data_IF_848860337852
#
_entry.id   IF_848860337852
#
_cell.length_a   1.000
_cell.length_b   1.000
_cell.length_c   1.000
_cell.angle_alpha   90.00
_cell.angle_beta   90.00
_cell.angle_gamma   90.00
#
_symmetry.space_group_name_H-M   'P 1'
#
loop_
_entity.id
_entity.type
_entity.pdbx_description
1 polymer ?
#
# COMPACT_ATOMS: atom_id res chain seq x y z
N UNK A 1 18.26 18.19 -7.78
CA UNK A 1 18.14 17.25 -8.19
C UNK A 1 18.47 15.99 -7.63
N UNK A 2 17.12 15.42 -6.15
CA UNK A 2 17.85 13.68 -6.03
C UNK A 2 18.49 13.11 -6.62
N UNK A 3 19.05 11.80 -6.72
CA UNK A 3 19.87 10.98 -6.88
C UNK A 3 18.72 10.15 -6.77
N UNK A 4 18.34 9.64 -8.31
CA UNK A 4 17.76 7.90 -8.33
C UNK A 4 18.11 7.09 -7.54
N UNK A 5 19.29 7.08 -7.41
CA UNK A 5 20.41 5.70 -6.67
C UNK A 5 20.38 5.93 -5.38
N UNK A 6 20.26 4.72 -4.88
CA UNK A 6 20.41 4.18 -3.37
C UNK A 6 21.91 4.53 -3.16
N UNK A 7 22.15 5.14 -1.87
CA UNK A 7 23.75 4.46 -1.43
C UNK A 7 23.60 2.99 -1.04
N UNK A 8 25.02 2.83 -0.80
CA UNK A 8 25.26 1.03 -0.69
C UNK A 8 24.70 0.87 1.05
N UNK A 9 24.80 2.01 1.40
CA UNK A 9 24.53 2.02 3.08
C UNK A 9 22.61 1.71 2.71
N UNK A 10 22.43 2.37 2.24
CA UNK A 10 20.96 2.42 1.98
C UNK A 10 20.25 1.29 1.64
N UNK A 11 20.77 0.55 0.98
CA UNK A 11 20.69 -0.92 -0.25
C UNK A 11 20.97 -1.91 0.49
N UNK A 12 22.16 -1.85 1.59
CA UNK A 12 21.82 -2.84 2.92
C UNK A 12 20.87 -2.82 3.84
N UNK A 13 20.70 -1.49 4.22
CA UNK A 13 19.37 -1.23 5.29
C UNK A 13 17.91 -1.64 4.63
N UNK A 14 17.64 -1.80 3.64
CA UNK A 14 16.87 -2.55 3.06
C UNK A 14 16.55 -3.97 2.50
N UNK A 15 17.94 -3.82 2.56
CA UNK A 15 18.15 -5.95 2.45
C UNK A 15 18.31 -6.63 4.31
N UNK A 16 18.79 -5.67 4.97
CA UNK A 16 18.70 -6.32 6.36
C UNK A 16 17.05 -5.98 7.04
N UNK A 17 16.64 -4.81 6.73
CA UNK A 17 16.02 -4.80 7.41
C UNK A 17 14.32 -4.75 7.08
N UNK A 18 13.60 -5.44 5.37
CA UNK A 18 12.84 -5.83 4.97
C UNK A 18 12.13 -3.87 4.72
N UNK A 19 12.83 -3.33 4.97
CA UNK A 19 11.94 -1.88 5.07
C UNK A 19 12.46 -0.66 4.63
N UNK A 20 13.10 0.18 4.25
CA UNK A 20 13.31 1.57 4.09
C UNK A 20 12.90 2.67 3.79
N UNK A 21 13.01 3.47 4.49
CA UNK A 21 12.31 4.93 4.33
C UNK A 21 13.08 6.33 3.27
N UNK A 22 12.98 6.52 2.35
CA UNK A 22 13.67 7.48 1.26
C UNK A 22 12.67 8.88 1.96
N UNK A 23 13.67 10.10 2.41
CA UNK A 23 12.82 11.01 2.36
C UNK A 23 13.01 12.19 0.76
N UNK A 24 11.87 13.05 0.97
CA UNK A 24 11.77 13.60 -0.30
C UNK A 24 11.84 12.76 -1.27
N UNK A 25 11.41 11.68 -1.79
CA UNK A 25 12.11 10.80 -2.98
C UNK A 25 11.32 11.56 -4.24
N UNK A 26 9.84 12.09 -3.84
CA UNK A 26 9.11 12.71 -4.95
C UNK A 26 9.41 14.21 -4.95
N UNK A 27 8.94 15.02 -5.94
CA UNK A 27 8.83 15.90 -6.06
C UNK A 27 7.59 16.69 -5.59
N UNK A 28 7.13 17.48 -4.54
CA UNK A 28 5.67 17.85 -4.03
C UNK A 28 5.35 18.96 -5.18
N UNK A 29 5.29 19.25 -5.70
CA UNK A 29 4.78 20.14 -6.35
C UNK A 29 4.80 19.10 -8.08
N UNK A 30 5.43 18.89 -8.30
CA UNK A 30 5.77 18.00 -9.86
C UNK A 30 4.51 16.64 -9.92
N UNK A 31 5.15 15.57 -8.75
CA UNK A 31 4.74 14.73 -9.11
C UNK A 31 3.28 14.27 -8.05
N UNK A 32 3.62 15.07 -7.01
CA UNK A 32 2.34 14.38 -5.71
C UNK A 32 1.56 16.01 -5.65
N UNK A 33 1.74 16.92 -6.24
CA UNK A 33 0.44 18.23 -5.83
C UNK A 33 -0.39 17.93 -7.37
N UNK A 34 0.04 17.50 -8.69
CA UNK A 34 -1.24 17.15 -9.53
C UNK A 34 -1.74 15.96 -8.95
N UNK A 35 -1.82 14.86 -8.55
CA UNK A 35 -2.49 13.82 -7.83
C UNK A 35 -3.55 14.20 -6.70
N UNK A 36 -3.21 15.32 -5.92
CA UNK A 36 -3.13 15.97 -5.06
C UNK A 36 -4.94 16.95 -5.58
N UNK A 37 -4.47 17.27 -6.20
CA UNK A 37 -5.24 17.91 -7.17
C UNK A 37 -6.56 17.35 -7.83
N UNK A 38 -5.91 16.01 -8.59
CA UNK A 38 -7.16 15.07 -9.33
C UNK A 38 -8.36 14.50 -8.36
N UNK A 39 -7.59 14.70 -7.17
CA UNK A 39 -8.38 13.51 -5.82
C UNK A 39 -9.21 15.06 -5.41
N UNK A 40 -8.93 15.92 -5.30
CA UNK A 40 -10.06 17.36 -5.03
C UNK A 40 -10.99 17.56 -6.39
N UNK A 41 -11.21 17.29 -7.42
CA UNK A 41 -11.81 17.47 -8.66
C UNK A 41 -12.40 16.43 -8.49
N UNK A 42 -12.17 15.32 -8.10
CA UNK A 42 -12.97 13.64 -8.09
C UNK A 42 -14.28 14.16 -6.78
N UNK A 43 -13.53 13.84 -5.73
CA UNK A 43 -14.51 14.67 -4.89
C UNK A 43 -15.59 15.46 -5.23
N UNK A 44 -14.99 16.56 -5.70
CA UNK A 44 -16.11 17.39 -6.27
C UNK A 44 -17.16 17.38 -7.08
N UNK A 45 -16.73 16.63 -7.99
CA UNK A 45 -17.47 15.62 -9.19
C UNK A 45 -18.52 14.51 -8.34
N UNK A 46 -18.07 13.57 -7.97
CA UNK A 46 -18.75 13.00 -7.40
C UNK A 46 -19.85 13.83 -6.32
N UNK A 47 -19.75 14.88 -5.67
CA UNK A 47 -20.69 15.55 -4.65
C UNK A 47 -21.72 15.76 -5.45
N UNK A 48 -21.24 16.86 -6.83
CA UNK A 48 -22.11 16.99 -7.96
C UNK A 48 -23.06 16.27 -8.60
N UNK A 49 -22.56 15.07 -9.41
CA UNK A 49 -23.08 13.77 -9.42
C UNK A 49 -24.21 13.36 -8.86
N UNK A 50 -24.11 13.61 -7.87
CA UNK A 50 -25.22 12.81 -6.72
C UNK A 50 -25.94 13.82 -5.89
N UNK A 51 -25.76 15.37 -6.18
CA UNK A 51 -26.75 15.98 -5.86
C UNK A 51 -26.47 16.11 -4.13
N UNK A 52 -25.21 15.78 -3.76
CA UNK A 52 -24.75 15.79 -2.20
C UNK A 52 -23.83 17.66 -2.38
N UNK A 53 -24.42 18.34 -1.22
CA UNK A 53 -23.95 19.65 -0.79
C UNK A 53 -22.89 19.38 0.31
N UNK A 54 -21.45 19.63 0.43
CA UNK A 54 -20.56 19.90 0.72
C UNK A 54 -19.72 20.92 1.01
N UNK A 55 -19.54 21.30 1.90
CA UNK A 55 -18.19 22.74 2.06
C UNK A 55 -17.29 22.41 1.63
N UNK A 56 -16.54 23.08 0.63
CA UNK A 56 -14.93 23.01 -0.13
C UNK A 56 -14.57 23.92 0.38
N UNK A 57 -13.35 24.48 0.67
CA UNK A 57 -12.15 25.45 0.84
C UNK A 57 -12.17 25.18 -0.45
N UNK A 58 -11.15 25.96 -1.03
CA UNK A 58 -10.47 26.30 -2.51
C UNK A 58 -8.74 25.20 -1.77
N UNK A 59 -9.26 24.96 -3.77
CA UNK A 59 -8.09 23.48 -3.34
C UNK A 59 -6.27 24.60 -2.96
N UNK A 60 -6.07 23.79 -1.61
CA UNK A 60 -4.47 23.98 -1.02
C UNK A 60 -3.95 22.84 -1.39
N UNK A 61 -2.96 22.51 -1.00
CA UNK A 61 -2.54 20.98 -1.13
C UNK A 61 -2.57 20.56 -0.16
N UNK A 62 -2.49 20.94 1.09
CA UNK A 62 -2.81 20.27 2.40
C UNK A 62 -4.00 20.20 2.76
N UNK A 63 -5.22 20.90 1.84
CA UNK A 63 -6.59 20.38 2.11
C UNK A 63 -7.59 19.96 0.99
N UNK A 64 -6.45 19.12 -0.07
CA UNK A 64 -7.06 18.11 -0.94
C UNK A 64 -7.91 17.59 -0.94
N UNK A 65 -8.12 17.00 -0.11
CA UNK A 65 -9.64 16.33 0.33
C UNK A 65 -10.86 17.06 0.84
N UNK A 66 -10.38 18.22 1.12
CA UNK A 66 -11.65 18.84 1.82
C UNK A 66 -13.30 18.66 0.72
N UNK A 67 -13.94 18.62 1.61
CA UNK A 67 -15.60 17.70 1.69
C UNK A 67 -15.36 16.68 1.81
N UNK A 68 -14.44 15.29 1.68
CA UNK A 68 -14.74 14.07 1.57
C UNK A 68 -14.96 13.51 2.37
N UNK A 69 -14.74 14.04 4.12
CA UNK A 69 -15.94 13.36 5.19
C UNK A 69 -16.69 13.59 5.64
N UNK A 70 -17.22 15.26 4.71
CA UNK A 70 -18.82 15.38 4.74
C UNK A 70 -19.43 14.83 3.79
N UNK A 71 -19.06 14.31 2.49
CA UNK A 71 -19.56 13.47 1.70
C UNK A 71 -19.87 11.93 1.50
N UNK A 72 -18.75 11.39 2.91
CA UNK A 72 -19.08 9.86 3.04
C UNK A 72 -20.01 10.04 4.24
N UNK A 73 -20.05 10.76 4.99
CA UNK A 73 -20.77 11.20 6.22
C UNK A 73 -22.11 10.74 5.73
N UNK A 74 -22.62 11.59 4.65
CA UNK A 74 -24.43 11.50 4.45
C UNK A 74 -24.45 10.68 3.06
N UNK A 75 -23.60 10.05 2.19
CA UNK A 75 -24.03 8.81 2.11
C UNK A 75 -22.24 8.09 1.75
N UNK A 76 -22.05 7.19 2.80
CA UNK A 76 -20.75 6.46 2.92
C UNK A 76 -20.56 5.59 1.54
N UNK A 77 -21.48 4.95 0.69
CA UNK A 77 -21.32 4.51 -0.47
C UNK A 77 -20.48 4.73 -1.53
N UNK A 78 -20.56 6.60 -1.22
CA UNK A 78 -19.79 7.27 -2.18
C UNK A 78 -18.36 7.47 -2.19
N UNK A 79 -17.87 6.97 -1.17
CA UNK A 79 -16.40 7.04 -0.74
C UNK A 79 -16.13 5.74 -1.42
N UNK A 80 -16.70 4.50 -1.75
CA UNK A 80 -16.06 3.86 -2.58
C UNK A 80 -16.23 4.34 -3.79
N UNK A 81 -16.95 5.09 -4.55
CA UNK A 81 -16.95 5.93 -5.99
C UNK A 81 -15.64 6.24 -6.07
N UNK A 82 -15.69 7.27 -5.31
CA UNK A 82 -13.92 8.19 -4.94
C UNK A 82 -13.23 7.41 -5.16
N UNK A 83 -13.03 6.21 -4.11
CA UNK A 83 -11.92 5.63 -4.02
C UNK A 83 -11.64 4.64 -5.49
N UNK A 84 -12.47 4.35 -6.63
CA UNK A 84 -12.68 3.64 -7.85
C UNK A 84 -11.95 5.12 -8.55
N UNK A 85 -12.53 5.78 -8.71
CA UNK A 85 -12.32 7.14 -9.89
C UNK A 85 -11.03 7.45 -9.52
N UNK A 86 -10.68 8.26 -8.51
CA UNK A 86 -9.07 8.36 -8.38
C UNK A 86 -7.62 7.05 -8.61
N UNK A 87 -8.41 6.11 -8.81
CA UNK A 87 -6.76 5.33 -9.45
C UNK A 87 -6.71 5.47 -10.60
N UNK A 88 -7.61 6.46 -11.39
CA UNK A 88 -7.87 7.04 -13.19
C UNK A 88 -7.05 8.15 -13.02
N UNK A 89 -6.55 9.03 -12.17
CA UNK A 89 -6.02 9.93 -12.28
C UNK A 89 -4.48 9.88 -12.98
N UNK A 90 -4.54 10.79 -14.29
CA UNK A 90 -3.19 10.04 -15.17
C UNK A 90 -2.12 10.41 -14.18
N UNK A 91 -1.97 11.52 -13.26
CA UNK A 91 -1.03 11.99 -12.72
C UNK A 91 -0.11 10.94 -11.42
N UNK A 92 -1.53 10.10 -10.82
CA UNK A 92 -0.87 9.31 -10.15
C UNK A 92 -0.46 7.78 -11.13
N UNK A 93 -1.10 7.60 -12.45
CA UNK A 93 -0.45 6.74 -13.11
C UNK A 93 0.70 6.93 -13.30
N UNK A 94 1.44 7.74 -13.98
CA UNK A 94 2.61 8.47 -14.25
C UNK A 94 3.85 8.37 -13.08
N UNK A 95 3.23 8.36 -11.89
CA UNK A 95 3.96 8.20 -10.62
C UNK A 95 4.13 6.70 -10.42
N UNK A 96 3.24 5.67 -10.90
CA UNK A 96 3.30 4.51 -10.38
C UNK A 96 4.13 3.66 -11.48
N UNK A 97 4.14 4.38 -13.04
CA UNK A 97 4.85 3.75 -14.03
C UNK A 97 5.80 4.61 -14.27
N UNK A 98 6.54 5.21 -12.49
CA UNK A 98 7.77 5.67 -12.91
C UNK A 98 8.89 5.26 -13.61
N UNK A 99 9.92 5.90 -14.64
CA UNK A 99 11.46 5.24 -14.50
C UNK A 99 12.59 5.29 -13.54
N UNK A 100 12.38 6.14 -12.36
CA UNK A 100 13.00 5.71 -11.44
C UNK A 100 12.59 5.25 -10.42
N UNK A 101 11.38 4.96 -9.97
CA UNK A 101 11.05 3.91 -9.27
C UNK A 101 11.34 2.45 -9.85
N UNK A 102 11.09 2.02 -11.53
CA UNK A 102 11.66 0.83 -11.87
C UNK A 102 13.67 0.99 -11.53
N UNK A 103 14.02 1.60 -11.75
CA UNK A 103 15.33 1.86 -12.05
C UNK A 103 15.64 1.28 -10.37
N UNK A 104 15.06 2.06 -9.61
CA UNK A 104 15.23 1.47 -7.96
C UNK A 104 14.94 0.50 -7.43
N UNK A 105 13.46 -0.26 -8.19
CA UNK A 105 13.46 -1.70 -8.05
C UNK A 105 14.40 -2.42 -8.58
N UNK A 106 14.96 -2.25 -10.08
CA UNK A 106 16.23 -3.48 -10.60
C UNK A 106 17.49 -3.27 -9.82
N UNK A 107 17.56 -2.11 -9.37
CA UNK A 107 19.59 -1.96 -8.41
C UNK A 107 18.75 -2.68 -7.02
N UNK A 108 17.64 -2.51 -6.27
CA UNK A 108 17.42 -3.56 -5.06
C UNK A 108 17.42 -5.07 -5.58
N UNK A 109 16.66 -5.47 -6.38
CA UNK A 109 16.51 -7.12 -6.61
C UNK A 109 17.18 -7.23 -7.84
N UNK A 110 18.25 -6.64 -7.94
CA UNK A 110 19.58 -7.38 -9.28
C UNK A 110 18.84 -7.84 -10.34
N UNK A 111 17.66 -7.74 -11.13
CA UNK A 111 16.66 -7.66 -11.85
C UNK A 111 16.48 -6.86 -13.23
N UNK A 112 16.72 -7.48 -14.10
CA UNK A 112 16.22 -6.69 -15.36
C UNK A 112 15.14 -6.34 -16.37
N UNK A 113 14.12 -7.22 -15.55
CA UNK A 113 12.81 -7.77 -15.90
C UNK A 113 11.93 -7.38 -14.68
N UNK A 114 11.54 -6.32 -14.27
CA UNK A 114 11.01 -5.95 -13.36
C UNK A 114 9.02 -6.12 -14.05
N UNK A 115 8.32 -6.07 -13.30
CA UNK A 115 6.70 -6.21 -14.00
C UNK A 115 6.01 -5.01 -12.47
N UNK A 116 5.24 -4.49 -12.84
CA UNK A 116 4.27 -4.03 -12.38
C UNK A 116 2.82 -5.22 -12.06
N UNK A 117 2.14 -5.12 -10.95
CA UNK A 117 1.28 -5.99 -11.21
C UNK A 117 0.03 -5.12 -11.45
N UNK A 118 -1.00 -5.77 -12.47
CA UNK A 118 -2.45 -5.09 -13.20
C UNK A 118 -3.20 -4.63 -11.89
N UNK A 119 -3.43 -5.28 -10.88
CA UNK A 119 -4.06 -4.80 -9.66
C UNK A 119 -3.52 -4.15 -8.38
N UNK A 120 -2.39 -4.35 -8.40
CA UNK A 120 -1.51 -3.81 -7.52
C UNK A 120 -1.22 -2.26 -6.92
N UNK A 121 -2.01 -1.72 -7.35
CA UNK A 121 -1.74 0.11 -7.48
C UNK A 121 -3.07 0.33 -7.00
N UNK A 122 -3.04 1.79 -6.27
CA UNK A 122 -3.95 2.57 -5.82
C UNK A 122 -3.66 3.38 -4.99
N UNK A 123 -4.74 4.37 -4.61
CA UNK A 123 -4.95 5.19 -3.51
C UNK A 123 -5.89 4.61 -2.70
N UNK A 124 -5.16 4.46 -1.40
CA UNK A 124 -5.79 4.03 -0.33
C UNK A 124 -6.42 5.03 0.69
N UNK A 125 -7.44 5.17 1.09
CA UNK A 125 -7.92 5.90 1.75
C UNK A 125 -8.68 4.85 3.39
N UNK A 126 -7.68 5.46 4.30
CA UNK A 126 -8.33 4.96 5.66
C UNK A 126 -9.36 6.17 7.06
N UNK A 127 -10.40 6.02 6.71
CA UNK A 127 -11.10 6.88 7.48
C UNK A 127 -11.04 6.63 8.86
N UNK A 128 -11.34 7.95 9.59
CA UNK A 128 -11.76 8.01 10.95
C UNK A 128 -12.28 6.63 11.68
N UNK A 129 -11.98 6.04 11.92
CA UNK A 129 -12.56 4.50 13.49
C UNK A 129 -13.26 3.75 12.54
N UNK A 130 -12.55 3.73 11.34
CA UNK A 130 -12.55 2.53 10.52
C UNK A 130 -11.96 1.27 10.47
N UNK A 131 -12.17 0.21 11.27
CA UNK A 131 -11.75 -0.53 11.80
C UNK A 131 -11.75 -1.95 10.53
N UNK A 132 -13.31 -1.64 9.87
CA UNK A 132 -13.63 -2.72 8.96
C UNK A 132 -12.74 -2.69 7.83
N UNK A 133 -11.61 -1.85 7.47
CA UNK A 133 -11.41 -1.73 5.77
C UNK A 133 -9.56 -1.02 6.31
N UNK A 134 -9.50 -1.28 7.43
CA UNK A 134 -8.21 -1.82 8.31
C UNK A 134 -7.75 -3.23 7.64
N UNK A 135 -6.51 -2.74 7.04
CA UNK A 135 -5.40 -4.10 6.93
C UNK A 135 -4.87 -4.55 8.16
N UNK A 136 -4.87 -5.70 8.52
CA UNK A 136 -4.19 -6.85 9.09
C UNK A 136 -3.02 -6.86 8.94
N UNK A 137 -2.48 -7.63 9.95
CA UNK A 137 -1.06 -8.06 9.46
C UNK A 137 -1.05 -8.91 8.63
N UNK A 138 0.35 -8.95 8.13
CA UNK A 138 0.16 -9.27 6.70
C UNK A 138 1.22 -9.46 5.54
N UNK A 139 1.54 -10.42 4.91
CA UNK A 139 2.78 -10.02 4.05
C UNK A 139 1.77 -9.97 2.47
N UNK A 140 2.75 -9.23 1.67
CA UNK A 140 2.14 -8.57 0.38
C UNK A 140 1.98 -9.75 -0.57
N UNK A 141 3.03 -10.79 -0.60
CA UNK A 141 2.77 -11.64 -1.45
C UNK A 141 1.55 -12.57 -1.58
N UNK A 142 1.12 -12.66 -0.16
CA UNK A 142 -0.30 -13.32 -0.35
C UNK A 142 -1.69 -12.45 -1.00
N UNK A 143 -1.22 -11.08 -1.10
CA UNK A 143 -2.29 -10.35 -2.24
C UNK A 143 -2.02 -10.10 -3.38
N UNK A 144 -0.15 -10.42 -3.68
CA UNK A 144 -0.20 -10.27 -5.01
C UNK A 144 1.08 -11.32 -5.40
N UNK A 145 0.61 -12.17 -5.82
CA UNK A 145 1.50 -13.60 -5.49
C UNK A 145 2.27 -13.75 -7.14
N UNK A 146 2.12 -12.51 -7.53
CA UNK A 146 3.02 -12.39 -8.64
C UNK A 146 4.78 -12.95 -8.88
N UNK A 147 5.04 -12.89 -7.58
CA UNK A 147 6.72 -13.20 -7.30
C UNK A 147 6.82 -12.99 -5.97
N UNK A 148 7.60 -13.80 -5.16
CA UNK A 148 8.39 -13.40 -3.42
C UNK A 148 9.28 -12.76 -3.69
N UNK A 149 9.93 -12.17 -4.98
CA UNK A 149 11.28 -11.06 -5.22
C UNK A 149 10.62 -9.91 -5.49
N UNK A 150 9.39 -9.61 -4.17
CA UNK A 150 8.68 -7.90 -4.99
C UNK A 150 8.67 -6.84 -3.42
N UNK A 151 8.41 -5.85 -3.85
CA UNK A 151 8.99 -4.29 -3.28
C UNK A 151 7.35 -3.50 -3.00
N UNK A 152 6.75 -3.38 -1.77
CA UNK A 152 6.14 -2.30 -1.98
C UNK A 152 6.49 -0.93 -1.59
N UNK A 153 5.88 0.22 -2.81
CA UNK A 153 6.13 1.21 -2.57
C UNK A 153 5.04 1.76 -2.22
N UNK A 154 5.35 2.77 -1.04
CA UNK A 154 4.38 3.16 -0.32
C UNK A 154 4.75 4.73 -0.08
N UNK A 155 3.60 5.60 0.08
CA UNK A 155 4.20 7.30 -0.12
C UNK A 155 2.71 7.80 0.34
N UNK A 156 2.52 9.02 1.35
CA UNK A 156 1.65 9.61 1.86
C UNK A 156 1.09 10.37 1.06
N UNK A 157 0.06 10.93 1.22
CA UNK A 157 -0.50 12.33 0.18
C UNK A 157 -1.19 13.32 1.66
N UNK A 158 -1.21 12.97 2.60
CA UNK A 158 -1.31 13.80 3.79
C UNK A 158 0.50 14.00 4.95
N UNK A 159 0.59 14.32 5.49
CA UNK A 159 1.54 14.58 7.05
C UNK A 159 0.91 13.63 7.63
N UNK A 160 1.52 12.27 7.97
CA UNK A 160 1.53 11.01 8.86
C UNK A 160 1.97 11.16 10.32
N UNK A 161 1.07 11.37 11.29
CA UNK A 161 0.79 11.23 12.78
C UNK A 161 0.54 10.24 13.00
N UNK A 162 0.84 10.30 14.64
CA UNK A 162 1.02 8.76 15.39
C UNK A 162 -0.66 8.68 15.69
N UNK A 163 -2.17 9.36 15.59
CA UNK A 163 -3.28 9.55 15.59
C UNK A 163 -3.51 9.18 14.41
N UNK A 164 -3.51 9.72 12.99
CA UNK A 164 -3.61 9.00 11.86
C UNK A 164 -3.08 7.71 11.40
N UNK A 165 -2.89 6.89 12.56
CA UNK A 165 -2.27 5.40 11.97
C UNK A 165 -1.65 5.19 11.28
N UNK A 166 -0.48 5.67 11.34
CA UNK A 166 0.57 5.66 9.97
C UNK A 166 1.08 3.82 9.88
N UNK A 167 1.66 3.24 9.21
CA UNK A 167 1.76 1.77 9.03
C UNK A 167 2.79 0.90 9.64
N UNK A 168 2.66 0.31 10.23
CA UNK A 168 3.46 -0.53 11.42
C UNK A 168 4.07 -1.93 10.90
N UNK A 169 5.33 -1.66 10.88
CA UNK A 169 5.98 -2.91 9.98
C UNK A 169 6.93 -3.49 11.36
N UNK A 170 7.13 -4.92 10.64
CA UNK A 170 8.18 -5.97 11.39
C UNK A 170 9.21 -5.76 11.02
N UNK A 171 10.52 -5.17 11.34
CA UNK A 171 11.51 -5.08 10.67
C UNK A 171 12.02 -6.23 10.99
N UNK A 172 12.64 -7.08 9.74
CA UNK A 172 13.32 -8.35 9.76
C UNK A 172 12.56 -9.18 9.34
N UNK A 173 11.03 -9.46 9.70
CA UNK A 173 10.42 -10.67 9.11
C UNK A 173 10.49 -11.18 7.76
N UNK A 174 11.06 -10.32 6.95
CA UNK A 174 11.44 -11.34 5.79
C UNK A 174 12.21 -12.18 5.56
N UNK A 175 13.01 -12.23 6.45
CA UNK A 175 13.78 -13.00 6.40
C UNK A 175 13.42 -14.62 7.02
N UNK A 176 12.43 -14.45 7.35
CA UNK A 176 12.18 -15.61 7.98
C UNK A 176 10.75 -16.34 7.32
N UNK A 177 11.09 -15.39 5.76
CA UNK A 177 10.29 -16.35 4.59
C UNK A 177 8.99 -16.34 4.35
N UNK A 178 8.05 -17.07 4.07
CA UNK A 178 6.70 -17.32 4.16
C UNK A 178 6.18 -17.39 5.10
N UNK A 179 4.87 -16.84 5.80
CA UNK A 179 4.09 -17.03 7.16
C UNK A 179 3.34 -18.40 6.67
N UNK A 180 2.87 -18.98 8.09
CA UNK A 180 1.68 -19.89 7.96
C UNK A 180 0.62 -18.83 7.75
N UNK A 181 -0.41 -18.94 6.86
CA UNK A 181 -1.66 -19.02 6.86
C UNK A 181 -3.22 -19.72 7.80
N UNK A 182 -4.06 -18.79 8.28
CA UNK A 182 -5.18 -19.59 8.58
C UNK A 182 -6.47 -18.79 7.63
N UNK A 183 -7.61 -19.98 6.61
CA UNK A 183 -8.16 -19.48 6.58
C UNK A 183 -9.38 -19.44 7.37
N UNK A 184 -9.26 -19.76 8.74
CA UNK A 184 -10.48 -19.64 9.62
C UNK A 184 -11.11 -18.37 10.20
N UNK A 185 -12.07 -18.82 11.11
CA UNK A 185 -13.69 -17.75 11.62
C UNK A 185 -12.99 -16.34 11.54
N UNK A 186 -11.67 -16.25 12.24
CA UNK A 186 -10.81 -14.54 13.06
C UNK A 186 -11.22 -13.13 11.99
N UNK A 187 -11.27 -13.67 10.70
CA UNK A 187 -11.58 -12.45 9.37
C UNK A 187 -12.73 -13.45 8.87
N UNK A 188 -13.54 -13.75 8.93
CA UNK A 188 -15.25 -14.06 7.98
C UNK A 188 -15.64 -12.46 7.94
N UNK A 189 -15.31 -11.48 8.59
CA UNK A 189 -16.31 -10.37 8.88
C UNK A 189 -15.14 -9.70 7.71
N UNK A 190 -14.52 -9.70 7.42
CA UNK A 190 -14.16 -9.10 6.32
C UNK A 190 -13.47 -9.63 4.89
N UNK A 191 -13.18 -9.32 3.33
CA UNK A 191 -13.90 -9.08 2.10
C UNK A 191 -12.27 -9.60 1.64
N UNK A 192 -12.94 -10.27 0.60
CA UNK A 192 -11.54 -10.53 -0.46
C UNK A 192 -10.56 -10.83 0.40
N UNK A 193 -9.25 -10.49 -0.16
CA UNK A 193 -7.73 -11.39 0.51
C UNK A 193 -7.64 -11.41 2.02
N UNK A 194 -8.33 -10.08 2.77
CA UNK A 194 -8.87 -9.65 4.11
C UNK A 194 -9.07 -10.70 4.90
N UNK A 195 -9.56 -11.94 4.57
CA UNK A 195 -10.53 -13.28 4.81
C UNK A 195 -9.17 -14.15 5.52
N UNK A 196 -8.03 -14.03 4.77
CA UNK A 196 -7.09 -15.15 5.23
C UNK A 196 -5.94 -14.32 6.78
N UNK A 197 -5.61 -14.79 7.26
CA UNK A 197 -4.74 -13.98 8.65
C UNK A 197 -3.50 -15.00 8.44
N UNK A 198 -2.22 -14.23 9.20
CA UNK A 198 -1.28 -14.85 9.92
C UNK A 198 -1.42 -16.02 10.70
N UNK A 199 -1.21 -17.36 10.89
CA UNK A 199 -1.63 -18.23 11.72
C UNK A 199 -0.96 -17.87 13.16
N UNK A 200 -1.32 -17.68 14.61
CA UNK A 200 -0.92 -17.65 15.70
C UNK A 200 -0.18 -16.03 15.28
N UNK A 201 -1.36 -15.28 14.66
CA UNK A 201 -0.63 -13.70 14.46
C UNK A 201 0.04 -12.95 15.62
N UNK A 202 -0.50 -13.25 16.79
CA UNK A 202 0.20 -12.46 17.93
C UNK A 202 1.57 -12.73 18.21
N UNK A 203 1.76 -14.32 18.51
CA UNK A 203 3.09 -14.50 18.75
C UNK A 203 3.59 -14.69 17.29
N UNK A 204 3.40 -14.53 16.09
CA UNK A 204 4.64 -14.46 15.04
C UNK A 204 5.14 -13.21 15.09
N UNK A 205 4.09 -12.14 15.03
CA UNK A 205 4.34 -10.42 15.62
C UNK A 205 5.25 -10.41 16.45
N UNK A 206 4.89 -10.68 17.70
CA UNK A 206 6.00 -10.31 19.20
C UNK A 206 7.12 -10.76 18.19
N UNK A 207 7.28 -11.36 17.56
CA UNK A 207 9.36 -11.85 17.57
C UNK A 207 9.78 -10.82 17.13
N UNK A 208 9.40 -9.80 16.27
CA UNK A 208 9.95 -8.59 15.40
C UNK A 208 10.05 -7.08 16.27
N UNK A 209 10.97 -6.24 16.26
CA UNK A 209 10.88 -4.84 16.65
C UNK A 209 9.85 -4.45 15.31
N UNK A 210 9.01 -3.98 16.11
CA UNK A 210 8.20 -3.05 15.47
C UNK A 210 8.73 -1.74 15.29
N UNK A 211 8.11 -1.00 13.95
CA UNK A 211 8.81 0.59 13.53
C UNK A 211 7.21 0.87 12.88
N UNK A 212 6.91 2.71 13.07
CA UNK A 212 5.63 2.94 12.85
C UNK A 212 6.37 4.52 11.67
N UNK A 213 6.92 4.50 10.86
CA UNK A 213 6.94 5.55 10.52
C UNK A 213 6.38 6.39 10.32
N UNK A 214 6.73 7.81 10.80
CA UNK A 214 5.81 9.11 10.68
C UNK A 214 6.12 9.34 9.26
N UNK A 215 5.91 9.96 8.68
CA UNK A 215 5.83 10.24 6.85
C UNK A 215 5.59 11.48 6.35
N UNK A 216 5.52 12.20 5.23
CA UNK A 216 4.78 13.23 4.55
C UNK A 216 4.89 13.35 3.13
N UNK A 217 3.61 13.81 2.52
CA UNK A 217 4.07 13.94 1.28
C UNK A 217 5.31 13.95 0.53
N UNK A 218 5.72 13.14 -0.20
CA UNK A 218 7.26 13.25 -1.14
C UNK A 218 7.95 11.97 -0.24
N UNK A 219 7.98 11.50 0.66
CA UNK A 219 8.46 10.35 1.33
C UNK A 219 7.62 9.18 0.89
N UNK A 220 8.93 8.09 0.04
CA UNK A 220 8.58 6.93 -0.03
C UNK A 220 9.08 5.72 1.21
N UNK A 221 8.03 4.87 1.30
CA UNK A 221 8.26 3.76 2.30
C UNK A 221 8.54 2.85 1.45
N UNK A 222 10.23 1.98 1.58
CA UNK A 222 9.73 0.62 1.10
C UNK A 222 9.82 -0.94 1.67
N UNK A 223 8.39 -1.37 1.13
CA UNK A 223 8.60 -2.95 2.07
C UNK A 223 8.70 -4.19 1.00
N UNK A 224 9.40 -5.04 1.69
CA UNK A 224 9.80 -6.59 1.26
C UNK A 224 8.42 -7.38 0.88
N UNK A 225 8.27 -7.78 -0.10
CA UNK A 225 7.07 -8.11 -0.09
C UNK A 225 6.72 -9.42 1.19
N UNK A 226 7.42 -10.38 1.70
CA UNK A 226 7.61 -11.11 2.89
C UNK A 226 7.69 -10.31 4.31
N UNK A 227 7.85 -8.85 4.33
CA UNK A 227 7.87 -7.98 5.60
C UNK A 227 6.53 -7.94 6.18
N UNK A 228 6.41 -8.47 7.55
CA UNK A 228 5.13 -8.25 8.14
C UNK A 228 4.86 -7.15 8.31
N UNK A 229 3.20 -6.55 7.59
CA UNK A 229 2.98 -5.17 8.11
C UNK A 229 1.74 -4.97 8.26
N UNK A 230 1.18 -3.85 8.86
CA UNK A 230 -0.42 -3.52 9.15
C UNK A 230 -0.26 -2.12 8.94
N UNK A 231 -2.17 -1.90 8.76
CA UNK A 231 -2.76 -0.35 8.74
C UNK A 231 -2.47 -0.13 10.21
N UNK A 232 -1.84 1.16 10.56
CA UNK A 232 -2.44 1.46 12.05
C UNK A 232 -3.81 2.17 11.89
N UNK A 233 -4.10 2.08 13.18
CA UNK A 233 -5.93 2.88 13.25
C UNK A 233 -5.53 4.11 13.43
N UNK A 234 -6.82 4.42 12.55
CA UNK A 234 -6.94 6.27 12.27
C UNK A 234 -7.69 6.81 13.54
N UNK A 235 -7.70 7.57 14.54
CA UNK A 235 -8.04 8.15 15.62
C UNK A 235 -8.22 9.70 15.49
N UNK A 236 -7.98 10.41 14.21
CA UNK A 236 -7.74 11.10 14.12
C UNK A 236 -9.45 11.79 13.79
N UNK A 237 -9.07 13.05 13.12
CA UNK A 237 -10.39 13.76 12.59
C UNK A 237 -10.29 13.94 10.77
N UNK A 238 -9.18 12.98 10.22
CA UNK A 238 -9.25 13.55 8.54
C UNK A 238 -8.69 12.14 8.18
N UNK A 239 -9.07 12.08 6.97
CA UNK A 239 -8.99 10.07 6.41
C UNK A 239 -7.21 10.70 6.26
N UNK A 240 -6.97 9.32 6.37
CA UNK A 240 -5.13 8.94 5.78
C UNK A 240 -5.24 8.77 3.92
N UNK A 241 -4.77 9.44 3.41
CA UNK A 241 -4.93 8.83 2.04
C UNK A 241 -3.37 8.86 1.84
N UNK A 242 -3.46 7.69 1.32
CA UNK A 242 -1.46 7.29 0.90
C UNK A 242 -2.04 6.38 -0.69
N UNK A 243 -0.81 6.68 -1.58
CA UNK A 243 -0.06 5.89 -2.64
C UNK A 243 0.25 4.57 -2.53
N UNK A 244 0.05 3.31 -3.16
CA UNK A 244 0.58 2.08 -3.06
C UNK A 244 0.75 1.58 -4.32
N UNK A 245 1.45 0.56 -4.73
CA UNK A 245 2.28 0.08 -5.73
C UNK A 245 3.47 -0.75 -5.51
N UNK A 246 3.45 -1.77 -6.67
CA UNK A 246 3.76 -2.99 -6.52
C UNK A 246 4.86 -3.49 -7.37
N UNK A 247 5.91 -3.31 -7.28
CA UNK A 247 7.11 -4.17 -8.27
C UNK A 247 7.28 -5.48 -8.03
N UNK A 248 7.40 -6.50 -9.38
CA UNK A 248 7.74 -7.68 -8.57
C UNK A 248 9.23 -8.31 -9.83
N UNK A 249 9.30 -9.09 -9.58
CA UNK A 249 10.56 -9.75 -10.22
C UNK A 249 9.87 -10.87 -11.11
N UNK A 250 9.81 -10.51 -12.66
CA UNK A 250 9.49 -11.71 -13.70
C UNK A 250 10.49 -13.29 -13.82
N UNK A 251 11.63 -12.73 -13.37
CA UNK A 251 12.84 -14.43 -13.13
C UNK A 251 12.45 -14.88 -11.92
N UNK A 252 11.67 -14.27 -11.02
CA UNK A 252 11.40 -15.35 -9.85
C UNK A 252 10.61 -16.48 -9.80
N UNK A 253 11.28 -17.81 -9.52
CA UNK A 253 10.96 -19.20 -9.78
C UNK A 253 9.18 -18.98 -8.90
N UNK A 254 8.90 -18.35 -8.55
CA UNK A 254 7.52 -18.84 -7.91
C UNK A 254 6.65 -18.10 -8.48
N UNK A 255 6.80 -16.60 -9.09
CA UNK A 255 6.00 -16.53 -10.20
C UNK A 255 5.85 -17.16 -11.52
N UNK A 256 7.29 -17.65 -12.19
CA UNK A 256 6.84 -18.55 -13.04
C UNK A 256 6.52 -19.97 -12.83
N UNK A 257 6.00 -20.31 -11.60
CA UNK A 257 5.00 -21.65 -11.32
C UNK A 257 3.68 -21.11 -10.94
N UNK A 258 3.45 -20.15 -10.89
CA UNK A 258 2.18 -19.57 -10.31
C UNK A 258 2.05 -19.09 -12.03
N UNK A 259 2.41 -18.52 -12.71
CA UNK A 259 2.37 -17.83 -14.20
C UNK A 259 1.84 -16.54 -14.07
N UNK A 260 2.31 -15.71 -12.76
CA UNK A 260 2.37 -14.05 -12.50
C UNK A 260 1.01 -13.44 -12.40
N UNK A 261 0.15 -14.35 -11.86
CA UNK A 261 -1.27 -14.05 -11.63
C UNK A 261 -1.50 -12.99 -10.46
N UNK A 262 -1.93 -11.90 -11.32
CA UNK A 262 -2.62 -10.86 -10.43
C UNK A 262 -3.43 -11.08 -9.48
N UNK A 263 -3.20 -10.81 -8.05
CA UNK A 263 -4.87 -10.76 -6.91
C UNK A 263 -4.83 -12.53 -6.51
N UNK A 264 -6.54 -12.09 -6.04
CA UNK A 264 -6.83 -13.25 -4.82
C UNK A 264 -7.13 -14.08 -5.79
N UNK A 265 -7.73 -14.29 -7.04
CA UNK A 265 -7.81 -15.41 -7.49
C UNK A 265 -7.11 -16.15 -7.71
N UNK A 266 -5.47 -15.91 -7.47
CA UNK A 266 -4.51 -16.71 -6.89
C UNK A 266 -4.25 -17.37 -5.97
N UNK A 267 -5.13 -17.51 -5.01
CA UNK A 267 -5.23 -17.77 -3.89
C UNK A 267 -4.82 -19.42 -3.40
N UNK A 268 -5.87 -20.05 -4.67
CA UNK A 268 -5.67 -21.72 -4.88
C UNK A 268 -4.37 -22.01 -5.55
N UNK A 269 -3.82 -21.13 -6.55
CA UNK A 269 -2.45 -21.73 -7.15
C UNK A 269 -1.32 -21.53 -5.72
N UNK A 270 -1.62 -20.31 -5.19
CA UNK A 270 -0.59 -20.60 -3.89
C UNK A 270 -0.55 -21.45 -3.24
N UNK A 271 -1.64 -21.91 -2.40
CA UNK A 271 -2.35 -23.06 -1.46
C UNK A 271 -1.33 -24.09 -2.11
N UNK A 272 -1.64 -24.49 -3.81
CA UNK A 272 -0.68 -25.59 -4.28
C UNK A 272 0.57 -25.76 -4.13
N UNK A 273 0.83 -24.30 -4.81
CA UNK A 273 2.52 -23.92 -4.26
C UNK A 273 2.85 -24.24 -2.90
N UNK A 274 2.62 -23.88 -1.99
CA UNK A 274 2.70 -23.72 -0.93
C UNK A 274 1.84 -24.38 0.63
N UNK A 275 1.76 -25.46 0.23
CA UNK A 275 0.80 -26.24 1.13
C UNK A 275 0.70 -26.27 2.55
N UNK A 276 1.99 -26.34 2.61
CA UNK A 276 2.65 -26.23 4.31
C UNK A 276 2.39 -24.84 5.14
N UNK A 277 2.04 -23.98 4.12
CA UNK A 277 1.84 -22.35 4.71
C UNK A 277 0.30 -22.25 5.00
N UNK A 278 -0.92 -23.13 4.57
CA UNK A 278 -1.52 -22.71 4.67
C UNK A 278 -2.42 -24.13 5.61
N UNK A 279 -3.48 -23.82 6.73
CA UNK A 279 -4.20 -24.09 7.35
C UNK A 279 -5.57 -23.82 7.32
N UNK A 280 -6.82 -24.93 7.38
CA UNK A 280 -8.36 -24.70 7.35
C UNK A 280 -8.44 -24.17 9.36
#
# INVERSE_FOLDING_TARGET
MSSSELSDEQRRDFLDEGMLVIRNFFDLESEIRPIQRGIYEVIGLVAQRHGVDIDRELFAGDNFDSGYLELIANRRDLGGEVYDLVKQIPAFLRLVASVRTEKLFRSLRNTDVPGIGTASYGIRIDNPFEEKFRSQWHQEFLFQPQSLDGIVFWTPLVPVTDSLGPVVICRKSHRDGLCVYNKGKAYAEKTGAYRIGIDDEERVVSQYPKVAPLSSPGDLILMDFLTIHQSGFNVSQRSRWSIQYRLFNYRDETGMRIGWKASVTAGSDVERIFPAHFRE
#
